data_IF_581399443248
#
_entry.id   IF_581399443248
#
_cell.length_a   1.000
_cell.length_b   1.000
_cell.length_c   1.000
_cell.angle_alpha   90.00
_cell.angle_beta   90.00
_cell.angle_gamma   90.00
#
_symmetry.space_group_name_H-M   'P 1'
#
loop_
_entity.id
_entity.type
_entity.pdbx_description
1 polymer ?
#
# COMPACT_ATOMS: atom_id res chain seq x y z
N UNK A 1 -47.43 -31.46 -32.87
CA UNK A 1 -47.24 -32.11 -33.85
C UNK A 1 -46.13 -33.03 -33.47
N UNK A 2 -45.63 -33.99 -32.65
CA UNK A 2 -45.81 -35.40 -32.80
C UNK A 2 -43.65 -35.51 -32.65
N UNK A 3 -43.04 -35.73 -31.21
CA UNK A 3 -42.93 -37.30 -30.75
C UNK A 3 -41.56 -37.66 -32.13
N UNK A 4 -40.55 -38.39 -31.01
CA UNK A 4 -40.76 -39.66 -30.74
C UNK A 4 -39.31 -39.86 -29.58
N UNK A 5 -39.62 -40.43 -28.74
CA UNK A 5 -38.61 -41.88 -28.07
C UNK A 5 -37.96 -42.62 -28.88
N UNK A 6 -36.53 -43.02 -28.37
CA UNK A 6 -35.64 -43.82 -28.97
C UNK A 6 -34.61 -44.47 -27.87
N UNK A 7 -35.54 -45.21 -26.90
CA UNK A 7 -34.90 -46.18 -26.16
C UNK A 7 -34.01 -47.17 -27.14
N UNK A 8 -32.73 -47.82 -26.70
CA UNK A 8 -32.30 -49.09 -26.93
C UNK A 8 -30.76 -49.25 -26.01
N UNK A 9 -30.68 -50.13 -25.25
CA UNK A 9 -30.55 -51.56 -24.67
C UNK A 9 -28.98 -51.28 -24.97
N UNK A 10 -28.48 -52.18 -24.16
CA UNK A 10 -27.02 -53.06 -23.19
C UNK A 10 -26.62 -54.19 -24.32
N UNK A 11 -25.71 -53.90 -24.50
CA UNK A 11 -25.33 -55.36 -24.61
C UNK A 11 -23.91 -55.36 -24.46
N UNK A 12 -23.21 -56.44 -23.27
CA UNK A 12 -22.41 -56.95 -22.57
C UNK A 12 -21.83 -58.09 -23.47
N UNK A 13 -20.47 -57.37 -23.44
CA UNK A 13 -19.49 -58.54 -23.65
C UNK A 13 -18.35 -58.79 -23.04
N UNK A 14 -18.34 -59.97 -21.87
CA UNK A 14 -17.25 -60.69 -20.97
C UNK A 14 -16.30 -60.76 -21.51
N UNK A 15 -14.73 -61.15 -20.78
CA UNK A 15 -14.11 -61.92 -21.57
C UNK A 15 -12.61 -61.35 -22.11
N UNK A 16 -11.45 -61.45 -21.16
CA UNK A 16 -10.56 -62.43 -21.13
C UNK A 16 -9.08 -61.83 -19.84
N UNK A 17 -9.67 -63.19 -18.92
CA UNK A 17 -8.10 -62.99 -17.36
C UNK A 17 -6.94 -63.63 -18.42
N UNK A 18 -6.05 -62.21 -18.15
CA UNK A 18 -4.19 -62.63 -18.12
C UNK A 18 -3.68 -61.79 -16.95
N UNK A 19 -3.37 -63.29 -16.12
CA UNK A 19 -2.59 -62.78 -15.20
C UNK A 19 -1.25 -62.98 -15.99
N UNK A 20 0.01 -61.45 -14.94
CA UNK A 20 0.98 -61.24 -14.89
C UNK A 20 1.51 -60.82 -13.62
N UNK A 21 2.02 -61.38 -12.84
CA UNK A 21 2.87 -61.03 -11.75
C UNK A 21 3.85 -60.58 -11.91
N UNK A 22 4.12 -59.89 -11.08
CA UNK A 22 5.37 -58.51 -11.36
C UNK A 22 5.64 -57.26 -10.33
N UNK A 23 5.49 -57.70 -9.32
CA UNK A 23 6.87 -56.87 -8.42
C UNK A 23 7.37 -55.54 -9.13
N UNK A 24 6.94 -54.20 -8.87
CA UNK A 24 7.97 -53.02 -8.02
C UNK A 24 6.68 -52.02 -7.62
N UNK A 25 6.99 -52.04 -6.07
CA UNK A 25 6.32 -50.74 -5.29
C UNK A 25 7.76 -49.64 -5.71
N UNK A 26 6.95 -49.12 -6.83
CA UNK A 26 7.67 -47.76 -6.82
C UNK A 26 7.04 -46.47 -5.88
N UNK A 27 7.00 -46.00 -4.73
CA UNK A 27 7.14 -45.07 -3.95
C UNK A 27 7.80 -44.18 -4.25
N UNK A 28 6.31 -43.29 -5.36
CA UNK A 28 6.24 -41.57 -5.54
C UNK A 28 6.38 -41.12 -4.38
N UNK A 29 7.67 -41.09 -3.60
CA UNK A 29 7.70 -39.53 -2.95
C UNK A 29 7.21 -38.24 -3.64
N UNK A 30 5.83 -37.91 -3.43
CA UNK A 30 5.79 -36.53 -3.68
C UNK A 30 6.11 -35.96 -3.16
N UNK A 31 7.25 -35.05 -3.08
CA UNK A 31 7.96 -34.41 -1.89
C UNK A 31 6.78 -32.85 -2.45
N UNK A 32 5.81 -33.05 -1.62
CA UNK A 32 5.27 -31.34 -1.81
C UNK A 32 6.05 -30.04 -1.18
N UNK A 33 6.59 -29.44 -2.51
CA UNK A 33 7.04 -28.27 -1.88
C UNK A 33 6.20 -27.03 -1.62
N UNK A 34 5.93 -26.87 -0.85
CA UNK A 34 4.74 -25.84 -0.05
C UNK A 34 5.45 -24.46 -0.22
N UNK A 35 5.74 -24.16 -1.55
CA UNK A 35 5.77 -22.35 -1.67
C UNK A 35 5.45 -21.84 -0.67
N UNK A 36 5.83 -21.46 0.79
CA UNK A 36 5.63 -20.59 1.56
C UNK A 36 5.71 -19.09 0.96
N UNK A 37 4.88 -18.56 0.64
CA UNK A 37 5.56 -17.26 0.01
C UNK A 37 5.10 -16.16 1.20
N UNK A 38 6.04 -15.91 2.28
CA UNK A 38 6.20 -14.53 3.28
C UNK A 38 5.14 -13.81 2.89
N UNK A 39 4.14 -13.97 3.56
CA UNK A 39 3.31 -12.26 3.41
C UNK A 39 4.04 -11.39 4.50
N UNK A 40 4.49 -10.46 3.47
CA UNK A 40 5.69 -9.55 4.41
C UNK A 40 4.65 -8.69 4.94
N UNK A 41 4.46 -8.51 6.04
CA UNK A 41 3.57 -7.36 6.45
C UNK A 41 3.98 -6.03 6.62
N UNK A 42 2.75 -5.24 5.42
CA UNK A 42 2.98 -3.78 5.28
C UNK A 42 3.21 -3.12 6.48
N UNK A 43 3.85 -2.69 6.83
CA UNK A 43 4.36 -1.12 7.69
C UNK A 43 3.01 -0.48 7.58
N UNK A 44 2.87 0.46 8.98
CA UNK A 44 1.67 1.05 8.97
C UNK A 44 1.81 2.35 8.38
N UNK A 45 3.34 2.99 8.88
CA UNK A 45 3.79 3.81 8.49
C UNK A 45 4.12 3.84 6.83
N UNK A 46 4.03 2.85 6.09
CA UNK A 46 4.30 2.71 4.58
C UNK A 46 2.50 2.68 3.97
N UNK A 47 1.82 2.28 4.53
CA UNK A 47 0.34 2.74 4.24
C UNK A 47 -0.05 4.19 4.64
N UNK A 48 -0.16 4.51 5.25
CA UNK A 48 -0.06 5.87 5.93
C UNK A 48 0.55 7.31 4.82
N UNK A 49 1.69 6.64 4.39
CA UNK A 49 2.78 7.24 3.49
C UNK A 49 2.08 7.45 1.95
N UNK A 50 1.13 6.16 1.63
CA UNK A 50 0.74 6.09 0.33
C UNK A 50 -0.38 6.72 0.20
N UNK A 51 -1.70 6.07 1.35
CA UNK A 51 -2.78 7.43 1.50
C UNK A 51 -2.46 8.88 1.40
N UNK A 52 -1.56 9.45 1.84
CA UNK A 52 -1.23 10.87 2.42
C UNK A 52 -0.82 11.42 1.20
N UNK A 53 -0.17 10.35 -0.04
CA UNK A 53 0.62 11.08 -0.99
C UNK A 53 -0.74 11.19 -1.94
N UNK A 54 -1.64 10.06 -1.94
CA UNK A 54 -2.92 10.16 -2.49
C UNK A 54 -3.40 11.19 -2.46
N UNK A 55 -4.01 11.35 -0.71
CA UNK A 55 -4.29 12.82 -0.58
C UNK A 55 -4.10 13.93 -1.08
N UNK A 56 -3.17 14.11 -1.31
CA UNK A 56 -2.37 15.27 -1.58
C UNK A 56 -2.61 15.70 -3.15
N UNK A 57 -3.10 14.39 -3.97
CA UNK A 57 -3.24 14.61 -4.93
C UNK A 57 -4.75 14.80 -5.67
N UNK A 58 -5.63 14.81 -4.41
CA UNK A 58 -6.79 14.91 -4.77
C UNK A 58 -7.53 16.30 -4.80
N UNK A 59 -6.59 17.15 -4.02
CA UNK A 59 -6.31 18.70 -3.52
C UNK A 59 -5.84 19.39 -4.46
N UNK A 60 -4.84 19.24 -5.38
CA UNK A 60 -4.10 20.04 -5.77
C UNK A 60 -3.63 19.37 -7.37
N UNK A 61 -3.18 20.35 -8.54
CA UNK A 61 -2.93 19.87 -9.71
C UNK A 61 -1.38 18.96 -9.59
N UNK A 62 -1.49 18.34 -10.77
CA UNK A 62 -0.12 17.59 -10.11
C UNK A 62 0.98 17.96 -10.54
N UNK A 63 1.36 19.17 -10.59
CA UNK A 63 2.55 19.75 -10.26
C UNK A 63 2.89 20.50 -8.88
N UNK A 64 1.64 20.95 -8.29
CA UNK A 64 1.58 21.29 -6.82
C UNK A 64 1.81 20.26 -5.98
N UNK A 65 0.87 18.81 -6.39
CA UNK A 65 1.27 17.89 -5.07
C UNK A 65 2.07 17.16 -5.38
N UNK A 66 2.89 17.50 -7.03
CA UNK A 66 4.26 16.92 -6.78
C UNK A 66 5.42 17.78 -5.73
N UNK A 67 4.98 18.72 -5.48
CA UNK A 67 5.92 19.97 -4.65
C UNK A 67 5.43 19.60 -3.50
N UNK A 68 4.38 19.11 -2.74
CA UNK A 68 3.89 19.28 -1.72
C UNK A 68 4.39 17.40 -1.02
N UNK A 69 4.14 16.97 -1.75
CA UNK A 69 5.12 15.63 -1.56
C UNK A 69 6.46 15.38 -1.47
N UNK A 70 6.82 16.04 -2.14
CA UNK A 70 8.51 16.17 -2.09
C UNK A 70 8.71 16.57 -0.72
N UNK A 71 8.20 18.08 -0.47
CA UNK A 71 8.54 18.98 0.96
C UNK A 71 7.88 18.19 1.97
N UNK A 72 7.04 16.92 2.00
CA UNK A 72 6.50 16.66 3.18
C UNK A 72 7.40 14.94 3.32
N UNK A 73 8.31 15.02 2.35
CA UNK A 73 9.27 13.73 2.22
C UNK A 73 10.26 14.25 3.00
N UNK A 74 10.41 15.39 2.75
CA UNK A 74 12.20 15.98 3.40
C UNK A 74 11.75 15.85 4.97
N UNK A 75 10.61 16.30 5.17
CA UNK A 75 10.37 16.81 6.61
C UNK A 75 10.34 15.81 7.55
N UNK A 76 9.42 14.73 6.42
CA UNK A 76 8.58 13.40 7.89
C UNK A 76 8.98 12.41 7.33
N UNK A 77 9.37 12.03 6.15
CA UNK A 77 8.88 10.71 5.47
C UNK A 77 7.61 10.62 5.74
N UNK A 78 6.52 11.41 5.36
CA UNK A 78 5.05 10.79 6.09
C UNK A 78 5.02 10.30 7.27
N UNK A 79 6.09 10.24 7.72
CA UNK A 79 5.79 9.39 9.12
C UNK A 79 4.98 10.70 9.96
N UNK A 80 3.17 10.18 10.57
CA UNK A 80 2.37 10.85 11.36
C UNK A 80 2.84 11.15 12.94
N UNK A 81 3.82 10.35 13.12
CA UNK A 81 4.04 10.52 14.56
C UNK A 81 5.56 11.16 14.34
N UNK A 82 5.81 11.82 13.78
CA UNK A 82 7.09 12.47 13.43
C UNK A 82 7.63 13.68 14.71
N UNK A 83 8.70 13.68 15.59
CA UNK A 83 8.79 14.90 16.23
C UNK A 83 10.06 15.54 15.91
N UNK A 84 10.53 16.70 15.67
CA UNK A 84 11.72 17.08 15.38
C UNK A 84 11.42 18.01 16.30
N UNK A 85 13.26 18.78 16.55
CA UNK A 85 13.75 19.94 17.60
C UNK A 85 12.97 19.29 19.32
N UNK A 86 13.42 18.24 19.33
CA UNK A 86 13.18 17.23 20.41
C UNK A 86 13.80 18.31 21.55
N UNK A 87 15.01 19.00 21.77
CA UNK A 87 15.87 19.17 22.84
C UNK A 87 15.66 21.13 22.81
N UNK A 88 14.76 21.47 21.49
CA UNK A 88 14.48 22.78 21.33
C UNK A 88 13.45 23.78 21.89
N UNK A 89 13.52 24.81 22.16
CA UNK A 89 12.44 25.58 22.87
C UNK A 89 10.94 25.09 22.16
N UNK A 90 10.67 25.18 20.84
CA UNK A 90 9.30 24.53 20.20
C UNK A 90 9.67 23.23 19.56
N UNK A 91 8.96 22.37 19.39
CA UNK A 91 9.27 21.14 18.46
C UNK A 91 8.39 21.09 17.82
N UNK A 92 8.32 20.82 16.46
CA UNK A 92 7.67 20.11 15.14
C UNK A 92 7.08 19.15 15.50
N UNK A 93 6.07 18.65 14.57
CA UNK A 93 5.30 17.55 14.73
C UNK A 93 4.52 17.22 13.47
N UNK A 94 4.48 15.77 13.07
CA UNK A 94 3.84 14.82 12.36
C UNK A 94 4.46 14.99 11.02
N UNK A 95 3.78 14.99 9.84
CA UNK A 95 4.08 14.98 8.52
C UNK A 95 4.38 16.59 8.07
N UNK A 96 3.82 17.27 8.29
CA UNK A 96 4.06 18.52 8.30
C UNK A 96 5.20 19.23 8.79
N UNK A 97 5.74 18.93 9.73
CA UNK A 97 6.35 18.95 10.78
C UNK A 97 6.06 20.70 11.36
N UNK A 98 4.93 20.66 11.93
CA UNK A 98 4.45 21.71 11.84
C UNK A 98 4.77 22.13 13.76
N UNK A 99 5.16 23.26 14.42
CA UNK A 99 5.17 24.00 16.05
C UNK A 99 3.77 24.40 16.38
N UNK A 100 2.93 22.99 16.08
CA UNK A 100 1.88 22.97 16.56
C UNK A 100 1.68 21.82 17.39
N UNK A 101 1.49 21.63 18.61
CA UNK A 101 1.16 20.29 19.31
C UNK A 101 -0.18 19.84 19.26
N UNK A 102 -1.02 20.69 18.64
CA UNK A 102 -2.63 19.61 18.72
C UNK A 102 -2.39 19.23 17.26
N UNK A 103 -1.65 19.00 16.32
CA UNK A 103 -1.56 18.19 15.53
C UNK A 103 -1.17 17.17 15.92
N UNK A 104 -0.31 16.32 16.48
CA UNK A 104 0.46 15.44 17.09
C UNK A 104 -0.16 13.96 16.99
N UNK A 105 -1.50 14.16 17.63
CA UNK A 105 -2.54 12.74 17.68
C UNK A 105 -3.67 12.46 16.38
N UNK A 106 -3.18 13.83 15.79
CA UNK A 106 -4.04 13.59 14.45
C UNK A 106 -4.29 12.49 13.43
N UNK A 107 -4.95 12.57 12.87
CA UNK A 107 -4.94 11.05 11.72
C UNK A 107 -4.04 11.67 10.64
N UNK A 108 -3.38 10.78 9.57
CA UNK A 108 -2.48 11.46 8.48
C UNK A 108 -3.38 12.75 7.65
N UNK A 109 -4.30 12.69 7.37
CA UNK A 109 -4.89 13.49 6.70
C UNK A 109 -5.58 14.63 6.99
N UNK A 110 -5.68 14.39 8.38
CA UNK A 110 -5.78 15.78 9.21
C UNK A 110 -4.40 16.38 9.71
N UNK A 111 -3.25 16.27 9.83
CA UNK A 111 -1.75 16.78 9.53
C UNK A 111 -1.86 16.97 8.43
N UNK A 112 -1.94 17.03 7.15
CA UNK A 112 -1.97 17.13 5.77
C UNK A 112 -2.79 18.45 5.96
N UNK A 113 -3.92 18.56 6.74
CA UNK A 113 -4.73 19.64 5.63
C UNK A 113 -4.28 21.03 6.87
N UNK A 114 -3.79 20.75 7.94
CA UNK A 114 -3.18 21.64 8.43
C UNK A 114 -1.80 22.12 7.67
N UNK A 115 -1.31 21.58 7.59
CA UNK A 115 -0.32 21.38 6.66
C UNK A 115 0.29 22.38 5.43
N UNK A 116 -1.39 21.50 4.97
CA UNK A 116 -2.08 22.46 3.54
C UNK A 116 -2.43 23.76 3.49
N UNK A 117 -3.14 24.33 5.04
CA UNK A 117 -3.30 25.99 5.15
C UNK A 117 -2.20 25.96 5.65
N UNK A 118 -1.09 26.24 6.30
CA UNK A 118 -0.04 26.50 6.58
C UNK A 118 0.72 26.87 5.38
N UNK A 119 1.03 25.98 4.56
CA UNK A 119 1.30 26.45 3.35
C UNK A 119 0.89 27.49 2.44
N UNK A 120 -0.36 27.51 2.18
CA UNK A 120 -1.20 28.30 1.59
C UNK A 120 -0.96 29.58 2.32
N UNK A 121 -1.33 29.67 3.53
CA UNK A 121 -0.76 30.86 4.41
C UNK A 121 0.30 32.21 4.02
N UNK A 122 1.45 30.91 4.28
CA UNK A 122 2.46 31.30 4.25
C UNK A 122 3.40 31.40 2.45
N UNK A 123 3.06 30.69 1.97
CA UNK A 123 3.56 30.15 0.60
C UNK A 123 3.25 30.94 -0.56
N UNK A 124 1.28 30.97 -0.36
CA UNK A 124 0.49 31.10 -1.27
C UNK A 124 0.52 29.33 -2.09
N UNK A 125 1.71 28.94 -2.47
CA UNK A 125 1.27 27.61 -3.05
C UNK A 125 2.43 26.56 -2.70
N UNK A 126 2.37 25.34 -2.90
CA UNK A 126 3.10 24.19 -2.82
C UNK A 126 4.36 24.11 -3.33
N UNK A 127 4.23 24.18 -4.60
CA UNK A 127 6.11 24.85 -5.39
C UNK A 127 6.61 25.78 -4.97
N UNK A 128 6.02 27.09 -4.34
CA UNK A 128 6.67 27.82 -3.55
C UNK A 128 7.56 27.86 -2.19
N UNK A 129 6.76 27.06 -1.53
CA UNK A 129 7.37 26.45 -0.06
C UNK A 129 8.20 25.10 -0.82
N UNK A 130 8.24 24.78 -1.40
CA UNK A 130 9.59 23.58 -2.37
C UNK A 130 10.25 24.54 -2.59
N UNK A 131 10.26 25.63 -3.16
CA UNK A 131 11.41 26.39 -3.69
C UNK A 131 12.27 26.90 -2.52
N UNK A 132 11.10 27.07 -1.69
CA UNK A 132 11.98 28.17 -0.09
C UNK A 132 12.75 26.75 0.61
N UNK A 133 12.02 25.15 0.35
CA UNK A 133 12.69 24.90 1.66
C UNK A 133 14.31 23.75 0.84
N UNK A 134 14.15 24.03 -0.47
CA UNK A 134 15.13 23.67 -1.44
C UNK A 134 16.21 24.34 -0.91
N UNK A 135 16.26 26.19 -1.15
CA UNK A 135 17.08 27.11 -0.90
C UNK A 135 17.31 27.17 0.72
N UNK A 136 16.56 26.87 1.74
CA UNK A 136 16.88 27.34 3.40
C UNK A 136 17.21 25.93 4.19
N UNK A 137 16.14 24.70 3.62
CA UNK A 137 16.51 23.75 4.36
C UNK A 137 14.82 23.56 5.75
N UNK A 138 14.13 24.60 5.29
CA UNK A 138 13.10 24.58 6.18
C UNK A 138 11.62 24.95 5.78
N UNK A 139 10.89 24.75 5.94
CA UNK A 139 9.75 25.61 5.55
C UNK A 139 8.60 26.33 6.40
#
# INVERSE_FOLDING_TARGET
>A
MLDTTGTLTARAHQGLRASLKGSARSVALVIGISLSIPMQAVDAGSIDAIDSKRYIRLHYSKDEALCLIKLYGKESAFNRSAVGNVNGSQQAYGIPMLKNPLIKDLSANKQIDYGMKYVAHRYGTPCKAWAHWVKKGWH
#
